data_IF_533566442501
#
_entry.id   IF_533566442501
#
_cell.length_a   1.000
_cell.length_b   1.000
_cell.length_c   1.000
_cell.angle_alpha   90.00
_cell.angle_beta   90.00
_cell.angle_gamma   90.00
#
_symmetry.space_group_name_H-M   'P 1'
#
loop_
_entity.id
_entity.type
_entity.pdbx_description
1 polymer ?
#
# COMPACT_ATOMS: atom_id res chain seq x y z
N UNK A 1 15.94 39.88 -3.82
CA UNK A 1 16.00 39.45 -3.02
C UNK A 1 14.99 39.61 -2.57
N UNK A 2 14.20 38.99 -1.79
CA UNK A 2 12.91 38.35 -1.03
C UNK A 2 12.75 37.18 -0.23
N UNK A 3 12.86 37.45 0.84
CA UNK A 3 13.23 36.26 2.35
C UNK A 3 12.02 35.67 2.74
N UNK A 4 11.59 34.33 3.35
CA UNK A 4 10.45 34.41 4.07
C UNK A 4 9.92 32.81 3.71
N UNK A 5 10.67 31.58 4.29
CA UNK A 5 10.90 31.37 6.08
C UNK A 5 9.40 30.66 5.76
N UNK A 6 9.24 29.37 5.99
CA UNK A 6 9.53 28.14 7.01
C UNK A 6 9.99 26.55 6.59
N UNK A 7 10.50 26.34 6.71
CA UNK A 7 11.22 25.01 6.29
C UNK A 7 11.12 24.12 7.10
N UNK A 8 10.09 23.03 7.41
CA UNK A 8 9.90 22.09 8.48
C UNK A 8 11.10 21.18 8.40
N UNK A 9 11.91 20.77 9.56
CA UNK A 9 12.40 19.58 9.56
C UNK A 9 11.80 18.50 8.93
N UNK A 10 11.86 17.99 7.63
CA UNK A 10 11.66 16.57 7.39
C UNK A 10 12.34 15.08 8.41
N UNK A 11 11.80 15.18 8.88
CA UNK A 11 11.88 13.97 10.08
C UNK A 11 11.74 12.66 9.46
N UNK A 12 12.05 11.31 9.73
CA UNK A 12 12.30 10.35 9.13
C UNK A 12 10.98 9.78 8.36
N UNK A 13 10.84 10.09 7.40
CA UNK A 13 9.15 10.57 7.42
C UNK A 13 7.87 9.38 6.55
N UNK A 14 7.06 8.52 7.29
CA UNK A 14 5.84 8.74 7.06
C UNK A 14 5.37 9.46 6.54
N UNK A 15 4.65 9.12 5.34
CA UNK A 15 4.20 10.08 4.50
C UNK A 15 3.81 11.66 5.33
N UNK A 16 4.60 12.65 4.94
CA UNK A 16 4.59 14.38 5.59
C UNK A 16 3.12 14.48 5.12
N UNK A 17 2.86 14.44 3.89
CA UNK A 17 1.72 15.11 3.80
C UNK A 17 -0.16 14.82 3.71
N UNK A 18 -0.54 15.81 3.70
CA UNK A 18 -1.98 15.95 3.87
C UNK A 18 -2.77 15.18 2.31
N UNK A 19 -3.23 14.09 2.22
CA UNK A 19 -3.58 13.76 1.02
C UNK A 19 -5.20 13.30 0.94
N UNK A 20 -6.04 13.61 0.42
CA UNK A 20 -6.95 13.21 -0.14
C UNK A 20 -7.27 12.39 -1.49
N UNK A 21 -7.40 11.10 -1.98
CA UNK A 21 -7.94 11.38 -3.66
C UNK A 21 -8.84 9.90 -3.30
N UNK A 22 -9.87 10.31 -4.17
CA UNK A 22 -10.45 9.30 -4.65
C UNK A 22 -9.93 8.84 -6.08
N UNK A 23 -9.92 7.06 -6.52
CA UNK A 23 -9.18 6.84 -7.51
C UNK A 23 -9.94 5.87 -8.32
N UNK A 24 -10.26 5.95 -9.02
CA UNK A 24 -11.49 4.96 -9.89
C UNK A 24 -10.55 4.62 -11.07
N UNK A 25 -10.07 2.97 -11.42
CA UNK A 25 -9.55 2.51 -12.76
C UNK A 25 -10.10 1.40 -13.07
N UNK A 26 -9.62 0.86 -14.32
CA UNK A 26 -9.99 -0.78 -14.44
C UNK A 26 -8.96 -1.44 -15.14
N UNK A 27 -8.92 -2.31 -15.73
CA UNK A 27 -7.61 -3.59 -15.91
C UNK A 27 -8.50 -4.03 -17.05
N UNK A 28 -8.59 -3.60 -18.58
CA UNK A 28 -8.76 -4.54 -19.42
C UNK A 28 -7.71 -5.42 -20.57
N UNK A 29 -8.10 -6.46 -20.48
CA UNK A 29 -7.27 -7.60 -21.58
C UNK A 29 -7.64 -6.80 -22.96
N UNK A 30 -6.54 -5.93 -23.71
CA UNK A 30 -6.78 -6.15 -25.27
C UNK A 30 -6.82 -7.76 -26.31
N UNK A 31 -6.60 -8.44 -25.71
CA UNK A 31 -6.01 -9.82 -26.16
C UNK A 31 -6.84 -10.86 -25.22
N UNK A 32 -7.87 -11.84 -25.50
CA UNK A 32 -7.91 -12.59 -24.72
C UNK A 32 -9.03 -12.03 -23.47
N UNK A 33 -9.84 -12.99 -23.43
CA UNK A 33 -11.47 -12.56 -22.63
C UNK A 33 -11.20 -12.73 -21.28
N UNK A 34 -10.42 -11.75 -20.44
CA UNK A 34 -10.33 -12.12 -18.63
C UNK A 34 -10.79 -10.85 -18.28
N UNK A 35 -11.78 -11.56 -17.55
CA UNK A 35 -12.44 -10.72 -16.61
C UNK A 35 -11.83 -9.38 -16.74
N UNK A 36 -12.89 -8.05 -16.81
CA UNK A 36 -12.55 -6.51 -16.19
C UNK A 36 -12.46 -6.38 -14.90
N UNK A 37 -10.99 -5.96 -14.55
CA UNK A 37 -11.16 -5.74 -13.14
C UNK A 37 -11.11 -4.14 -13.13
N UNK A 38 -11.80 -3.95 -12.43
CA UNK A 38 -12.58 -2.37 -12.14
C UNK A 38 -11.81 -2.12 -10.60
N UNK A 39 -11.46 -1.00 -10.17
CA UNK A 39 -11.45 -0.73 -8.87
C UNK A 39 -11.59 0.79 -8.79
N UNK A 40 -11.67 1.15 -7.35
CA UNK A 40 -12.35 2.55 -6.66
C UNK A 40 -11.77 2.21 -5.03
N UNK A 41 -10.64 3.03 -4.83
CA UNK A 41 -10.53 3.29 -3.54
C UNK A 41 -10.53 4.76 -3.24
N UNK A 42 -10.95 5.06 -2.23
CA UNK A 42 -10.32 5.92 -0.89
C UNK A 42 -9.11 6.20 -0.65
N UNK A 43 -8.26 6.94 -0.84
CA UNK A 43 -7.20 7.44 -0.04
C UNK A 43 -7.03 8.21 0.88
N UNK A 44 -6.58 8.21 2.10
CA UNK A 44 -6.68 9.57 3.26
C UNK A 44 -5.43 9.05 3.97
N UNK A 45 -4.15 10.28 3.52
CA UNK A 45 -3.21 10.10 4.69
C UNK A 45 -3.43 11.83 5.42
N UNK A 46 -3.26 11.38 6.35
CA UNK A 46 -3.51 12.25 7.76
C UNK A 46 -2.22 12.66 8.64
N UNK A 47 -1.29 13.22 8.71
CA UNK A 47 -0.10 13.38 9.19
C UNK A 47 -0.61 14.63 10.89
N UNK A 48 -0.38 14.08 11.73
CA UNK A 48 -0.80 14.66 13.31
C UNK A 48 -2.54 14.38 13.20
N UNK A 49 -2.90 12.94 12.95
CA UNK A 49 -4.21 12.23 13.41
C UNK A 49 -4.41 12.31 14.47
N UNK A 50 -5.32 12.88 15.34
CA UNK A 50 -5.84 13.06 16.50
C UNK A 50 -4.21 13.39 17.90
N UNK A 51 -2.89 13.25 17.45
CA UNK A 51 -1.82 14.06 18.05
C UNK A 51 -0.49 14.45 17.33
N UNK A 52 0.33 15.23 17.32
CA UNK A 52 1.35 15.84 16.60
C UNK A 52 2.35 14.98 16.39
N UNK A 53 2.63 13.83 17.14
CA UNK A 53 3.15 12.74 16.72
C UNK A 53 2.69 11.59 15.73
N UNK A 54 1.39 11.67 15.55
CA UNK A 54 0.63 10.25 14.78
C UNK A 54 0.54 10.89 13.18
N UNK A 55 0.60 10.08 12.49
CA UNK A 55 0.44 10.18 11.29
C UNK A 55 -0.60 8.69 10.78
N UNK A 56 -1.52 9.36 10.05
CA UNK A 56 -2.35 8.03 9.73
C UNK A 56 -2.41 7.85 8.19
N UNK A 57 -2.63 7.32 7.47
CA UNK A 57 -2.75 6.56 6.12
C UNK A 57 -3.29 5.37 6.01
N UNK A 58 -4.54 5.52 5.56
CA UNK A 58 -5.54 4.58 4.86
C UNK A 58 -6.05 4.85 3.44
N UNK A 59 -6.01 3.49 3.13
CA UNK A 59 -6.85 3.00 1.84
C UNK A 59 -7.83 2.20 1.75
N UNK A 60 -9.19 2.63 1.48
CA UNK A 60 -10.23 1.76 1.42
C UNK A 60 -10.80 1.31 0.10
N UNK A 61 -10.69 0.28 0.04
CA UNK A 61 -11.86 -0.29 -1.17
C UNK A 61 -13.26 -0.61 -0.34
N UNK A 62 -14.32 -1.06 -1.24
CA UNK A 62 -15.46 -1.61 -0.86
C UNK A 62 -15.04 -3.28 -0.02
N UNK A 63 -14.29 -3.71 -0.70
CA UNK A 63 -13.64 -5.39 -0.51
C UNK A 63 -12.28 -5.23 0.44
N UNK A 64 -11.28 -3.96 0.31
CA UNK A 64 -10.21 -3.88 0.96
C UNK A 64 -9.76 -2.44 1.49
N UNK A 65 -9.17 -2.73 2.49
CA UNK A 65 -8.36 -1.89 3.38
C UNK A 65 -6.66 -2.21 3.01
N UNK A 66 -5.94 -0.97 3.15
CA UNK A 66 -4.66 -1.11 3.42
C UNK A 66 -4.92 0.47 4.03
N UNK A 67 -3.48 0.36 5.58
CA UNK A 67 -3.56 1.55 6.34
C UNK A 67 -1.88 1.20 7.46
N UNK A 68 -2.11 2.13 7.51
CA UNK A 68 -0.35 2.40 8.34
C UNK A 68 -0.76 3.43 9.32
N UNK A 69 -0.56 3.05 10.87
CA UNK A 69 -0.31 4.36 11.64
C UNK A 69 0.88 4.39 12.47
N UNK A 70 1.50 5.14 11.91
CA UNK A 70 2.97 6.42 12.22
C UNK A 70 2.91 6.88 13.33
N UNK A 71 4.07 7.22 14.27
CA UNK A 71 4.71 7.45 15.37
C UNK A 71 5.94 8.24 14.99
N UNK A 72 5.95 9.27 15.05
CA UNK A 72 6.94 10.62 14.52
C UNK A 72 7.99 10.08 15.59
N UNK A 73 9.36 10.34 15.76
CA UNK A 73 10.48 10.01 16.67
C UNK A 73 10.07 9.61 17.81
N UNK A 74 9.56 8.17 17.62
CA UNK A 74 9.30 7.13 18.24
C UNK A 74 10.74 6.02 18.76
N UNK A 75 11.72 6.25 18.19
CA UNK A 75 13.14 5.48 18.49
C UNK A 75 14.11 6.66 18.81
N UNK A 76 14.34 8.24 18.28
CA UNK A 76 15.04 8.88 18.71
C UNK A 76 14.38 9.83 17.26
N UNK A 77 15.10 11.47 17.32
CA UNK A 77 14.72 12.66 16.36
C UNK A 77 14.72 12.47 15.22
N UNK A 78 15.36 11.21 14.76
CA UNK A 78 15.28 10.98 13.24
C UNK A 78 14.94 9.68 12.73
N UNK A 79 14.12 8.77 13.57
CA UNK A 79 13.62 7.44 13.70
C UNK A 79 12.27 7.65 14.20
N UNK A 80 10.83 7.39 12.98
CA UNK A 80 9.84 6.95 12.85
C UNK A 80 9.36 5.57 12.83
N UNK A 81 8.35 5.23 13.20
CA UNK A 81 8.27 3.66 12.99
C UNK A 81 6.64 3.68 12.73
N UNK A 82 5.90 2.48 11.90
CA UNK A 82 4.84 2.18 11.25
C UNK A 82 4.06 0.95 11.68
N UNK A 83 2.92 0.94 11.92
CA UNK A 83 2.05 0.01 12.90
C UNK A 83 1.07 -0.40 11.05
N UNK A 84 1.20 -1.24 10.37
CA UNK A 84 0.09 -1.17 9.31
C UNK A 84 -0.62 -2.06 9.38
N UNK A 85 -2.40 -2.90 8.81
CA UNK A 85 -2.61 -3.95 9.00
C UNK A 85 -3.40 -3.55 6.93
N UNK A 86 -3.09 -4.71 6.55
CA UNK A 86 -3.81 -4.76 5.20
C UNK A 86 -4.49 -5.74 4.98
N UNK A 87 -5.46 -5.70 4.05
CA UNK A 87 -6.29 -7.34 3.51
C UNK A 87 -7.25 -7.00 3.21
N UNK A 88 -7.98 -7.75 2.20
CA UNK A 88 -9.32 -8.01 1.35
C UNK A 88 -9.96 -9.11 1.02
N UNK A 89 -11.35 -9.07 0.47
CA UNK A 89 -11.75 -9.97 -0.42
C UNK A 89 -11.14 -9.90 -1.71
N UNK A 90 -10.76 -10.75 -2.63
CA UNK A 90 -10.57 -11.00 -3.88
C UNK A 90 -9.05 -10.11 -3.98
N UNK A 91 -8.21 -10.04 -3.31
CA UNK A 91 -6.74 -9.10 -3.57
C UNK A 91 -5.91 -10.38 -4.35
N UNK A 92 -5.99 -11.56 -3.82
CA UNK A 92 -5.50 -12.67 -3.70
C UNK A 92 -5.96 -13.93 -4.88
N UNK A 93 -6.70 -13.31 -5.73
CA UNK A 93 -7.71 -14.12 -6.31
C UNK A 93 -6.82 -14.28 -7.94
N UNK A 94 -7.38 -15.41 -8.59
CA UNK A 94 -6.33 -16.13 -9.71
C UNK A 94 -7.35 -16.62 -10.37
N UNK A 95 -6.74 -15.36 -11.46
CA UNK A 95 -7.29 -15.44 -13.11
C UNK A 95 -6.34 -16.73 -14.30
N UNK A 96 -6.59 -17.95 -14.35
CA UNK A 96 -6.07 -18.90 -15.43
C UNK A 96 -6.20 -18.40 -16.37
N UNK A 97 -4.83 -18.30 -17.25
CA UNK A 97 -4.71 -17.71 -18.75
C UNK A 97 -3.85 -18.35 -19.63
N UNK A 98 -4.03 -19.32 -20.49
CA UNK A 98 -3.13 -19.82 -21.13
C UNK A 98 -3.38 -19.66 -22.66
N UNK A 99 -2.54 -19.41 -23.35
CA UNK A 99 -2.09 -18.71 -24.86
C UNK A 99 -2.91 -17.68 -25.24
N UNK A 100 -3.27 -16.86 -24.06
CA UNK A 100 -4.28 -15.63 -24.06
C UNK A 100 -5.49 -16.04 -24.07
N UNK A 101 -6.48 -17.50 -23.36
CA UNK A 101 -7.75 -17.66 -23.58
C UNK A 101 -7.61 -17.94 -22.12
N UNK A 102 -8.91 -17.44 -21.50
CA UNK A 102 -9.09 -17.35 -19.89
C UNK A 102 -9.57 -18.54 -19.40
N UNK A 103 -9.78 -19.64 -18.76
CA UNK A 103 -9.68 -20.64 -18.14
C UNK A 103 -10.69 -20.61 -17.24
N UNK A 104 -11.70 -20.29 -16.98
CA UNK A 104 -12.22 -19.99 -15.37
C UNK A 104 -12.60 -21.31 -14.36
N UNK A 105 -12.41 -22.27 -15.34
CA UNK A 105 -12.33 -23.62 -14.61
C UNK A 105 -10.83 -23.84 -14.00
N UNK A 106 -10.41 -23.55 -13.71
CA UNK A 106 -8.89 -23.84 -13.42
C UNK A 106 -8.13 -22.04 -12.54
N UNK A 107 -9.67 -21.11 -12.62
CA UNK A 107 -9.66 -19.70 -11.42
C UNK A 107 -10.21 -20.27 -10.26
N UNK A 108 -9.62 -19.32 -9.12
CA UNK A 108 -10.67 -19.22 -8.02
C UNK A 108 -10.31 -17.62 -7.34
N UNK A 109 -10.78 -17.64 -6.57
CA UNK A 109 -11.20 -16.36 -5.52
C UNK A 109 -9.82 -16.93 -4.10
N UNK A 110 -9.31 -15.54 -3.99
CA UNK A 110 -7.94 -15.23 -3.03
C UNK A 110 -8.74 -14.15 -1.99
N UNK A 111 -8.75 -14.98 -0.83
CA UNK A 111 -8.47 -13.48 0.43
C UNK A 111 -7.55 -13.18 1.10
N UNK A 112 -7.44 -12.21 1.59
CA UNK A 112 -6.20 -12.26 2.67
C UNK A 112 -5.91 -10.84 3.33
N UNK A 113 -5.26 -10.59 4.62
CA UNK A 113 -4.85 -10.06 5.06
C UNK A 113 -3.56 -10.00 6.16
N UNK A 114 -3.32 -9.30 6.82
CA UNK A 114 -2.00 -9.04 7.30
C UNK A 114 -1.63 -7.62 7.95
N UNK A 115 0.15 -7.42 8.33
CA UNK A 115 -0.17 -7.15 9.42
C UNK A 115 1.45 -6.50 9.41
N UNK A 116 1.73 -5.62 9.52
CA UNK A 116 3.21 -4.86 9.37
C UNK A 116 3.86 -4.01 10.32
N UNK A 117 4.80 -3.82 10.35
CA UNK A 117 5.92 -3.16 11.37
C UNK A 117 7.38 -2.45 10.18
N UNK A 118 6.77 -1.51 10.63
CA UNK A 118 7.88 -0.48 9.43
C UNK A 118 9.11 0.61 10.83
N UNK A 119 10.22 0.73 10.10
CA UNK A 119 10.98 1.61 10.72
C UNK A 119 11.86 2.66 9.70
N UNK A 120 11.50 3.58 9.86
CA UNK A 120 11.78 5.12 9.19
C UNK A 120 12.97 5.55 9.75
N UNK A 121 14.70 5.80 9.18
CA UNK A 121 15.09 6.56 9.85
C UNK A 121 15.74 7.57 8.89
N UNK A 122 16.05 8.82 8.86
CA UNK A 122 16.86 9.85 8.42
C UNK A 122 18.26 9.83 8.66
N UNK A 123 18.81 9.67 7.44
CA UNK A 123 19.86 9.82 7.54
C UNK A 123 21.32 10.90 7.52
N UNK A 124 19.93 12.04 6.97
CA UNK A 124 20.92 13.27 6.64
C UNK A 124 19.66 14.69 7.15
N UNK A 125 19.83 14.49 8.14
CA UNK A 125 18.28 15.72 8.74
C UNK A 125 18.70 16.73 8.24
N UNK A 126 20.13 17.45 8.29
CA UNK A 126 20.45 19.19 7.84
C UNK A 126 20.60 18.93 6.34
N UNK A 127 20.13 17.90 5.18
CA UNK A 127 20.47 18.28 4.23
C UNK A 127 18.73 18.78 2.83
N UNK A 128 18.49 19.76 2.07
CA UNK A 128 17.41 19.81 1.26
C UNK A 128 16.94 18.20 1.42
N UNK A 129 17.80 17.44 0.39
CA UNK A 129 16.87 16.17 -0.30
C UNK A 129 17.36 15.21 0.49
N UNK A 130 16.34 14.53 0.31
CA UNK A 130 15.95 13.88 1.91
C UNK A 130 16.10 12.34 1.16
N UNK A 131 17.74 11.55 2.43
CA UNK A 131 17.75 10.16 2.76
C UNK A 131 17.25 9.57 3.48
N UNK A 132 16.73 8.59 3.22
CA UNK A 132 15.91 8.21 4.54
C UNK A 132 16.45 6.62 4.23
N UNK A 133 16.30 5.38 5.52
CA UNK A 133 16.76 4.38 5.60
C UNK A 133 15.05 3.71 5.74
N UNK A 134 14.90 2.53 5.26
CA UNK A 134 13.48 2.09 5.43
C UNK A 134 13.48 0.64 5.29
N UNK A 135 13.06 0.32 6.67
CA UNK A 135 12.95 -1.26 6.64
C UNK A 135 11.47 -1.69 7.41
N UNK A 136 10.67 -2.79 6.41
CA UNK A 136 9.28 -2.90 6.61
C UNK A 136 9.17 -4.64 6.63
N UNK A 137 9.09 -5.19 7.97
CA UNK A 137 8.55 -6.15 8.18
C UNK A 137 6.94 -6.72 8.26
N UNK A 138 6.86 -7.63 7.45
CA UNK A 138 4.99 -7.73 7.22
C UNK A 138 5.30 -9.80 7.48
N UNK A 139 3.57 -9.70 7.88
CA UNK A 139 3.44 -11.01 7.93
C UNK A 139 1.88 -11.22 7.45
N UNK A 140 1.45 -12.03 5.99
CA UNK A 140 0.11 -12.10 5.47
C UNK A 140 -0.48 -13.57 5.51
N UNK A 141 -1.63 -13.86 5.91
CA UNK A 141 -2.33 -15.09 5.66
C UNK A 141 -3.34 -14.99 4.52
N UNK A 142 -3.55 -15.65 3.67
CA UNK A 142 -3.97 -16.17 2.44
C UNK A 142 -4.83 -17.05 2.57
N UNK A 143 -6.69 -16.87 2.10
CA UNK A 143 -7.48 -18.32 2.00
C UNK A 143 -7.89 -18.55 0.70
N UNK A 144 -7.65 -19.49 0.05
CA UNK A 144 -8.61 -19.79 -1.20
C UNK A 144 -9.88 -20.85 -1.08
N UNK A 145 -10.85 -19.97 -2.01
CA UNK A 145 -11.83 -20.53 -2.30
C UNK A 145 -12.28 -20.85 -3.58
N UNK A 146 -12.90 -21.81 -4.04
CA UNK A 146 -13.82 -21.59 -5.78
C UNK A 146 -14.55 -20.85 -5.85
N UNK A 147 -14.59 -20.96 -7.03
CA UNK A 147 -15.91 -19.82 -7.81
C UNK A 147 -16.79 -20.58 -8.36
N UNK A 148 -17.84 -20.26 -8.86
CA UNK A 148 -19.24 -21.01 -9.16
C UNK A 148 -18.74 -21.84 -10.32
N UNK A 149 -17.70 -21.58 -10.98
CA UNK A 149 -17.38 -21.98 -12.71
C UNK A 149 -15.94 -22.40 -12.44
N UNK A 150 -15.51 -22.81 -11.05
CA UNK A 150 -13.99 -23.29 -11.15
C UNK A 150 -14.54 -25.25 -11.10
N UNK A 151 -13.40 -25.73 -11.52
CA UNK A 151 -13.97 -27.49 -11.95
C UNK A 151 -14.11 -28.57 -10.25
N UNK A 152 -14.90 -28.78 -10.53
CA UNK A 152 -14.84 -29.80 -8.93
C UNK A 152 -14.03 -31.06 -8.77
N UNK A 153 -13.00 -30.79 -9.84
CA UNK A 153 -12.13 -31.73 -9.79
C UNK A 153 -10.81 -30.88 -10.06
N UNK A 154 -10.87 -29.78 -9.50
CA UNK A 154 -9.27 -28.92 -9.34
C UNK A 154 -9.31 -28.56 -7.58
N UNK A 155 -7.98 -28.54 -7.48
CA UNK A 155 -7.05 -28.82 -6.56
C UNK A 155 -6.86 -27.18 -6.41
N UNK A 156 -7.71 -26.43 -5.19
CA UNK A 156 -6.51 -25.38 -5.30
C UNK A 156 -5.57 -25.28 -4.29
N UNK A 157 -4.80 -24.36 -4.22
CA UNK A 157 -3.31 -24.26 -3.57
C UNK A 157 -4.00 -24.22 -1.65
N UNK A 158 -3.19 -24.83 -1.05
CA UNK A 158 -3.19 -24.57 0.46
C UNK A 158 -3.30 -23.36 0.80
N UNK A 159 -3.82 -23.04 2.14
CA UNK A 159 -3.80 -21.79 2.59
C UNK A 159 -2.75 -21.72 3.04
N UNK A 160 -2.33 -20.27 3.19
CA UNK A 160 -0.62 -20.37 3.55
C UNK A 160 -0.37 -18.71 4.58
N UNK A 161 1.26 -18.74 5.06
CA UNK A 161 1.20 -17.27 5.89
C UNK A 161 2.79 -17.51 5.05
N UNK A 162 2.48 -16.11 4.76
CA UNK A 162 4.02 -15.25 4.21
C UNK A 162 4.40 -14.54 5.07
N UNK A 163 5.73 -14.64 5.99
CA UNK A 163 6.58 -13.42 5.96
C UNK A 163 7.30 -12.49 4.69
N UNK A 164 7.21 -11.32 5.28
CA UNK A 164 8.27 -10.81 3.71
C UNK A 164 8.86 -9.21 5.18
N UNK A 165 10.23 -9.39 4.51
CA UNK A 165 11.39 -8.10 4.71
C UNK A 165 11.63 -7.32 3.47
N UNK A 166 11.26 -6.08 3.68
CA UNK A 166 12.17 -5.06 2.64
C UNK A 166 12.64 -4.22 3.52
N UNK A 167 14.01 -4.04 3.33
CA UNK A 167 15.05 -2.95 3.36
C UNK A 167 15.35 -2.34 2.21
N UNK A 168 15.55 -1.08 2.73
CA UNK A 168 16.25 -0.16 1.24
C UNK A 168 16.52 1.21 1.75
N UNK A 169 16.66 2.00 1.32
CA UNK A 169 17.11 3.82 0.66
C UNK A 169 16.26 4.55 0.00
N UNK A 170 15.62 5.48 0.43
CA UNK A 170 14.59 6.34 -0.09
C UNK A 170 15.27 8.18 -0.73
N UNK A 171 15.84 8.37 -1.37
CA UNK A 171 16.00 9.25 -1.94
C UNK A 171 14.58 10.63 -1.96
N UNK A 172 14.57 11.15 -2.05
CA UNK A 172 13.10 12.17 -2.29
C UNK A 172 11.82 11.46 -1.40
N UNK A 173 11.40 12.78 -1.36
CA UNK A 173 10.07 12.76 -0.19
C UNK A 173 8.73 13.42 -0.76
N UNK A 174 8.77 13.59 -2.05
CA UNK A 174 7.49 13.88 -2.62
C UNK A 174 7.14 13.31 -4.12
N UNK A 175 6.13 12.56 -4.14
CA UNK A 175 5.23 11.59 -4.92
C UNK A 175 4.93 12.66 -5.97
N UNK A 176 5.48 12.80 -6.86
CA UNK A 176 4.35 14.28 -7.84
C UNK A 176 2.92 13.56 -8.10
N UNK A 177 1.86 14.83 -7.43
CA UNK A 177 0.62 14.53 -8.13
C UNK A 177 0.62 15.08 -9.36
N UNK A 178 0.44 14.15 -10.36
CA UNK A 178 0.14 14.10 -11.95
C UNK A 178 -0.75 15.37 -12.30
N UNK A 179 -1.78 15.23 -11.15
CA UNK A 179 -2.90 16.36 -11.59
C UNK A 179 -2.65 17.58 -11.34
N UNK A 180 -3.12 18.47 -11.98
CA UNK A 180 -3.25 19.89 -11.78
C UNK A 180 -3.82 20.56 -11.02
N UNK A 181 -3.22 21.24 -9.66
CA UNK A 181 -4.64 21.78 -8.59
C UNK A 181 -5.42 22.06 -9.50
N UNK A 182 -6.51 22.11 -9.38
CA UNK A 182 -7.96 22.34 -9.66
C UNK A 182 -7.95 23.50 -8.26
N UNK A 183 -8.24 24.56 -8.66
CA UNK A 183 -8.34 25.99 -7.26
C UNK A 183 -9.00 25.73 -6.27
#
# INVERSE_FOLDING_TARGET
MIWGIIGIPALAQIDPNKRQLLHLGYNASLKGHAPIAAYAFYYWNRPQFYRDDLTLRVAVAPVYLDSELGLSHALGPNTDIGFGVAGGGFADSYNEIRNGKYIPRESFDGHGGGASFSVYHRINPRQRIPLSFVTRVSAYYVSYTDRDDTARGFELPDDYTAGNMRIGLRLGGKEPVLFPSLA
#
